data_IF_376227597152
#
_entry.id   IF_376227597152
#
_cell.length_a   1.000
_cell.length_b   1.000
_cell.length_c   1.000
_cell.angle_alpha   90.00
_cell.angle_beta   90.00
_cell.angle_gamma   90.00
#
_symmetry.space_group_name_H-M   'P 1'
#
loop_
_entity.id
_entity.type
_entity.pdbx_description
1 polymer ?
#
# COMPACT_ATOMS: atom_id res chain seq x y z
N UNK A 1 3.65 -7.93 -6.73
CA UNK A 1 3.21 -7.42 -5.65
C UNK A 1 3.02 -6.25 -5.46
N UNK A 2 2.24 -5.80 -4.26
CA UNK A 2 1.41 -4.77 -3.89
C UNK A 2 1.99 -4.11 -2.65
N UNK A 3 2.48 -2.98 -3.18
CA UNK A 3 3.26 -2.12 -1.83
C UNK A 3 1.95 -1.04 -1.81
N UNK A 4 1.50 -0.79 -0.22
CA UNK A 4 0.95 0.21 0.46
C UNK A 4 1.25 1.07 1.41
N UNK A 5 1.64 2.47 1.59
CA UNK A 5 1.70 3.22 2.36
C UNK A 5 1.04 4.27 2.36
N UNK A 6 1.16 5.51 3.35
CA UNK A 6 0.67 6.57 3.61
C UNK A 6 1.59 7.67 3.43
N UNK A 7 0.71 8.91 2.89
CA UNK A 7 1.40 9.79 2.48
C UNK A 7 2.37 10.68 3.39
N UNK A 8 1.81 10.74 5.15
CA UNK A 8 2.00 11.45 5.89
C UNK A 8 2.69 10.36 6.79
N UNK A 9 3.23 9.03 6.51
CA UNK A 9 3.97 7.82 7.04
C UNK A 9 5.52 8.41 6.95
N UNK A 10 5.88 8.43 8.61
CA UNK A 10 7.97 8.34 8.66
C UNK A 10 8.14 6.93 7.36
N UNK A 11 7.32 5.98 7.44
CA UNK A 11 7.55 5.11 6.71
C UNK A 11 7.78 4.89 5.27
N UNK A 12 6.97 5.76 4.64
CA UNK A 12 7.15 5.91 3.53
C UNK A 12 8.55 5.86 2.71
N UNK A 13 9.15 6.41 3.30
CA UNK A 13 10.24 5.98 2.01
C UNK A 13 10.87 4.08 2.48
N UNK A 14 10.66 3.79 3.13
CA UNK A 14 11.02 2.04 3.22
C UNK A 14 10.16 1.11 2.06
N UNK A 15 8.94 1.91 1.86
CA UNK A 15 7.90 1.49 0.99
C UNK A 15 8.49 1.40 -0.46
N UNK A 16 8.91 3.22 -0.51
CA UNK A 16 9.45 3.45 -2.14
C UNK A 16 11.04 2.88 -2.11
N UNK A 17 12.01 2.24 -0.90
CA UNK A 17 12.88 1.62 -1.22
C UNK A 17 13.16 0.31 -1.37
N UNK A 18 11.95 -0.43 -1.28
CA UNK A 18 10.97 -1.85 -1.16
C UNK A 18 10.35 -1.92 -2.66
N UNK A 19 9.79 -0.85 -3.31
CA UNK A 19 9.35 -0.96 -4.73
C UNK A 19 10.44 -0.93 -5.15
N UNK A 20 11.44 0.00 -5.02
CA UNK A 20 12.32 0.06 -6.37
C UNK A 20 13.45 -1.24 -6.33
N UNK A 21 13.36 -2.05 -5.71
CA UNK A 21 14.42 -2.95 -5.57
C UNK A 21 12.98 -4.19 -5.82
N UNK A 22 12.13 -4.50 -6.04
CA UNK A 22 11.29 -5.20 -6.23
C UNK A 22 10.96 -5.63 -7.69
N UNK A 23 10.43 -7.18 -8.35
CA UNK A 23 10.62 -7.38 -9.47
C UNK A 23 9.39 -6.48 -9.96
N UNK A 24 9.46 -6.55 -11.55
CA UNK A 24 7.50 -6.99 -12.40
C UNK A 24 7.36 -7.76 -12.11
N UNK A 25 5.60 -8.09 -12.53
CA UNK A 25 4.83 -6.86 -12.04
C UNK A 25 4.74 -6.34 -10.16
N UNK A 26 5.07 -5.38 -10.09
CA UNK A 26 5.02 -4.66 -8.95
C UNK A 26 4.05 -3.18 -9.09
N UNK A 27 3.21 -2.65 -8.19
CA UNK A 27 2.69 -1.51 -7.47
C UNK A 27 3.05 -0.77 -6.47
N UNK A 28 3.03 0.56 -6.32
CA UNK A 28 2.78 1.25 -5.09
C UNK A 28 1.67 2.17 -4.64
N UNK A 29 0.75 1.80 -3.98
CA UNK A 29 -0.23 2.83 -3.78
C UNK A 29 -0.25 3.74 -2.39
N UNK A 30 0.04 4.54 -2.41
CA UNK A 30 -0.23 5.67 -1.73
C UNK A 30 -1.23 6.03 -0.92
N UNK A 31 -1.72 6.24 0.49
CA UNK A 31 -2.81 7.04 0.45
C UNK A 31 -3.27 8.00 0.85
N UNK A 32 -3.60 9.00 0.40
CA UNK A 32 -3.46 10.53 0.63
C UNK A 32 -4.20 10.66 2.12
N UNK A 33 -3.28 11.65 2.93
CA UNK A 33 -3.40 12.08 4.30
C UNK A 33 -3.74 11.44 5.33
N UNK A 34 -3.02 10.34 4.68
CA UNK A 34 -3.24 8.82 6.58
C UNK A 34 -1.50 9.18 6.89
N UNK A 35 -1.29 8.92 7.99
CA UNK A 35 -0.16 8.66 8.94
C UNK A 35 -0.35 7.45 9.07
N UNK A 36 1.05 6.89 9.78
CA UNK A 36 1.43 5.63 9.41
C UNK A 36 0.69 4.59 10.04
N UNK A 37 -0.08 4.63 11.23
CA UNK A 37 -0.95 4.14 12.16
C UNK A 37 -2.08 3.98 11.85
N UNK A 38 -2.69 5.40 10.48
CA UNK A 38 -4.28 5.19 10.57
C UNK A 38 -4.58 3.86 9.69
N UNK A 39 -3.52 2.75 8.86
CA UNK A 39 -3.96 2.00 8.32
C UNK A 39 -3.95 0.50 8.93
N UNK A 40 -3.72 1.00 10.83
CA UNK A 40 -4.15 0.13 11.81
C UNK A 40 -5.30 -0.61 11.72
N UNK A 41 -6.32 0.61 11.71
CA UNK A 41 -7.54 0.61 12.50
C UNK A 41 -8.73 1.42 12.19
N UNK A 42 -8.38 2.50 11.40
CA UNK A 42 -9.09 3.58 10.70
C UNK A 42 -9.59 2.99 9.22
N UNK A 43 -10.81 1.90 8.91
CA UNK A 43 -11.53 1.56 7.77
C UNK A 43 -11.83 2.60 7.16
N UNK A 44 -11.97 3.50 7.24
CA UNK A 44 -12.36 4.49 6.57
C UNK A 44 -10.98 4.84 5.07
N UNK A 45 -9.87 4.76 5.65
CA UNK A 45 -9.02 5.02 4.91
C UNK A 45 -7.62 4.02 4.04
N UNK A 46 -8.52 2.92 5.34
CA UNK A 46 -7.32 1.58 4.45
C UNK A 46 -8.22 0.85 3.28
N UNK A 47 -7.05 0.62 1.81
CA UNK A 47 -7.67 0.43 0.88
C UNK A 47 -7.91 -0.72 0.94
N UNK A 48 -8.99 -1.18 1.05
CA UNK A 48 -10.06 -2.49 1.05
C UNK A 48 -10.02 -3.05 -0.62
N UNK A 49 -10.86 -2.09 -1.14
CA UNK A 49 -10.87 -2.63 -2.73
C UNK A 49 -9.57 -2.45 -3.56
N UNK A 50 -8.62 -1.93 -3.28
CA UNK A 50 -7.34 -2.04 -3.96
C UNK A 50 -6.88 -3.36 -3.58
N UNK A 51 -6.59 -3.83 -2.12
CA UNK A 51 -6.46 -5.14 -1.86
C UNK A 51 -7.53 -6.46 -2.54
N UNK A 52 -8.81 -6.39 -2.09
CA UNK A 52 -9.10 -7.54 -2.60
C UNK A 52 -9.35 -7.10 -4.45
N UNK A 53 -9.04 -6.39 -5.06
CA UNK A 53 -9.35 -6.69 -6.84
C UNK A 53 -7.26 -6.78 -6.87
N UNK A 54 -6.32 -6.63 -6.11
CA UNK A 54 -5.24 -6.91 -6.51
C UNK A 54 -5.49 -8.95 -6.04
N UNK A 55 -6.20 -9.80 -5.14
CA UNK A 55 -6.07 -10.50 -4.79
C UNK A 55 -6.85 -11.42 -5.81
N UNK A 56 -8.32 -10.54 -5.98
CA UNK A 56 -9.26 -11.07 -6.95
C UNK A 56 -7.94 -11.75 -8.59
N UNK A 57 -7.18 -10.60 -8.99
CA UNK A 57 -6.22 -10.58 -10.21
C UNK A 57 -5.20 -12.07 -10.29
N UNK A 58 -5.27 -11.87 -8.91
CA UNK A 58 -3.49 -12.88 -9.11
C UNK A 58 -3.72 -14.08 -8.65
N UNK A 59 -4.93 -14.71 -7.51
CA UNK A 59 -4.91 -15.50 -6.64
C UNK A 59 -6.47 -16.32 -7.22
N UNK A 60 -6.75 -16.00 -8.06
CA UNK A 60 -8.09 -16.79 -8.91
C UNK A 60 -7.20 -17.56 -10.07
#
# INVERSE_FOLDING_TARGET
MLLNTCDRAHSKESSEDAYKRAGQPKDLYVVPGAGHVDLYDRTGVIPFDKLTDFFHKNLQ
#
